data_IF_065244940938
#
_entry.id   IF_065244940938
#
_cell.length_a   1.000
_cell.length_b   1.000
_cell.length_c   1.000
_cell.angle_alpha   90.00
_cell.angle_beta   90.00
_cell.angle_gamma   90.00
#
_symmetry.space_group_name_H-M   'P 1'
#
loop_
_entity.id
_entity.type
_entity.pdbx_description
1 polymer ?
#
# COMPACT_ATOMS: atom_id res chain seq x y z
N UNK A 1 -21.88 28.36 -48.30
CA UNK A 1 -20.63 29.01 -47.42
C UNK A 1 -20.64 28.12 -45.88
N UNK A 2 -20.08 27.03 -45.49
CA UNK A 2 -18.72 27.14 -44.25
C UNK A 2 -19.07 28.09 -43.13
N UNK A 3 -19.59 26.72 -42.44
CA UNK A 3 -18.55 26.30 -41.61
C UNK A 3 -18.07 26.99 -40.26
N UNK A 4 -17.55 26.18 -39.36
CA UNK A 4 -17.63 24.41 -38.94
C UNK A 4 -17.84 24.79 -37.26
N UNK A 5 -18.46 23.43 -36.73
CA UNK A 5 -18.38 22.73 -35.57
C UNK A 5 -16.92 22.88 -35.27
N UNK A 6 -16.11 23.33 -34.22
CA UNK A 6 -14.82 23.48 -33.23
C UNK A 6 -15.33 22.26 -32.22
N UNK A 7 -15.30 21.13 -31.96
CA UNK A 7 -15.15 20.28 -31.30
C UNK A 7 -13.29 19.91 -30.94
N UNK A 8 -12.62 20.33 -30.61
CA UNK A 8 -11.16 19.60 -30.50
C UNK A 8 -11.63 18.65 -28.93
N UNK A 9 -11.85 17.38 -29.41
CA UNK A 9 -12.19 15.74 -28.63
C UNK A 9 -10.42 16.10 -28.28
N UNK A 10 -9.81 16.65 -27.60
CA UNK A 10 -8.44 16.40 -27.15
C UNK A 10 -7.60 15.30 -25.70
N UNK A 11 -7.78 14.06 -26.00
CA UNK A 11 -7.70 13.31 -25.39
C UNK A 11 -6.58 13.25 -24.07
N UNK A 12 -7.62 13.57 -22.94
CA UNK A 12 -6.61 13.79 -21.48
C UNK A 12 -5.91 12.87 -20.69
N UNK A 13 -5.76 11.68 -21.53
CA UNK A 13 -4.69 10.58 -20.91
C UNK A 13 -3.14 10.52 -20.90
N UNK A 14 -2.78 11.25 -20.18
CA UNK A 14 -1.09 11.33 -20.03
C UNK A 14 -0.73 9.63 -19.87
N UNK A 15 -0.58 8.86 -20.73
CA UNK A 15 0.24 7.94 -20.57
C UNK A 15 1.45 7.57 -19.42
N UNK A 16 1.93 8.61 -18.53
CA UNK A 16 2.67 8.67 -17.73
C UNK A 16 2.11 8.85 -16.26
N UNK A 17 1.13 9.08 -16.73
CA UNK A 17 0.28 9.54 -15.21
C UNK A 17 -0.63 8.03 -15.22
N UNK A 18 -0.79 7.54 -16.19
CA UNK A 18 -1.51 6.35 -15.99
C UNK A 18 -0.85 5.21 -15.11
N UNK A 19 0.17 4.85 -16.04
CA UNK A 19 1.34 4.22 -15.31
C UNK A 19 1.80 4.87 -14.07
N UNK A 20 2.21 5.47 -13.63
CA UNK A 20 2.19 6.06 -12.17
C UNK A 20 0.93 5.77 -10.94
N UNK A 21 -0.43 5.68 -11.77
CA UNK A 21 -1.49 5.36 -11.08
C UNK A 21 -1.55 3.88 -11.16
N UNK A 22 -1.43 3.06 -11.78
CA UNK A 22 -1.31 1.80 -12.07
C UNK A 22 0.07 1.06 -10.83
N UNK A 23 0.95 1.65 -10.95
CA UNK A 23 2.21 1.62 -9.86
C UNK A 23 1.40 1.65 -8.28
N UNK A 24 0.57 2.38 -7.95
CA UNK A 24 -0.06 2.81 -6.49
C UNK A 24 -0.93 1.91 -6.60
N UNK A 25 -2.23 1.43 -7.13
CA UNK A 25 -2.78 0.08 -7.23
C UNK A 25 -2.13 -1.00 -7.17
N UNK A 26 -1.40 -1.50 -7.43
CA UNK A 26 -0.40 -2.55 -7.64
C UNK A 26 0.32 -2.65 -5.85
N UNK A 27 0.98 -1.30 -5.28
CA UNK A 27 1.34 -1.27 -4.19
C UNK A 27 0.63 -1.45 -3.04
N UNK A 28 -0.38 -0.53 -3.13
CA UNK A 28 -1.95 -0.94 -2.32
C UNK A 28 -2.61 -2.14 -2.09
N UNK A 29 -2.34 -3.10 -3.11
CA UNK A 29 -2.98 -4.13 -3.40
C UNK A 29 -2.04 -5.33 -3.34
N UNK A 30 -0.92 -5.04 -2.95
CA UNK A 30 0.23 -6.18 -2.56
C UNK A 30 0.07 -5.69 -0.71
N UNK A 31 0.08 -4.61 -0.49
CA UNK A 31 -0.37 -4.28 1.08
C UNK A 31 -1.43 -4.72 1.71
N UNK A 32 -2.96 -4.48 1.32
CA UNK A 32 -3.77 -5.29 1.36
C UNK A 32 -3.79 -6.75 1.58
N UNK A 33 -3.37 -7.65 0.54
CA UNK A 33 -3.01 -9.11 0.72
C UNK A 33 -2.10 -9.58 1.84
N UNK A 34 -0.88 -8.49 2.33
CA UNK A 34 -0.14 -8.60 2.94
C UNK A 34 -0.66 -8.48 4.56
N UNK A 35 -1.67 -7.42 4.04
CA UNK A 35 -2.54 -7.28 6.35
C UNK A 35 -3.40 -8.32 6.27
N UNK A 36 -4.18 -9.12 5.46
CA UNK A 36 -5.12 -9.89 5.06
C UNK A 36 -4.27 -10.99 5.94
N UNK A 37 -3.11 -11.42 4.78
CA UNK A 37 -2.50 -12.87 5.59
C UNK A 37 -1.80 -12.83 6.71
N UNK A 38 -1.39 -11.64 7.27
CA UNK A 38 -0.86 -11.24 8.33
C UNK A 38 -1.46 -11.48 9.74
N UNK A 39 -2.49 -10.52 9.84
CA UNK A 39 -4.22 -10.42 10.54
C UNK A 39 -5.24 -11.84 11.02
N UNK A 40 -4.94 -12.42 9.89
CA UNK A 40 -5.72 -13.88 9.62
C UNK A 40 -4.74 -14.86 10.44
N UNK A 41 -3.44 -14.78 10.27
CA UNK A 41 -2.49 -15.92 10.70
C UNK A 41 -2.57 -15.32 12.55
N UNK A 42 -2.05 -13.51 13.05
CA UNK A 42 -2.51 -13.53 14.12
C UNK A 42 -3.57 -13.14 14.73
N UNK A 43 -4.65 -13.41 14.33
CA UNK A 43 -6.17 -13.20 15.29
C UNK A 43 -7.00 -14.45 15.10
N UNK A 44 -6.62 -15.48 13.77
CA UNK A 44 -7.90 -15.96 13.56
C UNK A 44 -7.31 -17.77 14.24
N UNK A 45 -7.98 -18.17 15.17
CA UNK A 45 -7.95 -19.46 15.62
C UNK A 45 -8.09 -20.82 15.02
N UNK A 46 -7.20 -21.32 14.47
CA UNK A 46 -7.29 -22.80 13.51
C UNK A 46 -8.32 -24.16 14.31
N UNK A 47 -8.83 -23.90 15.64
CA UNK A 47 -9.36 -24.77 15.82
C UNK A 47 -10.94 -24.62 15.13
N UNK A 48 -11.58 -23.27 14.51
CA UNK A 48 -12.97 -22.80 14.47
C UNK A 48 -13.95 -23.50 15.13
N UNK A 49 -14.07 -22.79 16.18
CA UNK A 49 -15.33 -23.75 17.12
C UNK A 49 -16.51 -23.32 16.67
N UNK A 50 -16.69 -21.78 16.04
CA UNK A 50 -17.75 -20.77 15.58
C UNK A 50 -17.41 -20.43 13.93
N UNK A 51 -18.62 -20.46 13.39
CA UNK A 51 -18.49 -19.54 11.75
C UNK A 51 -18.33 -18.50 11.92
N UNK A 52 -18.52 -17.50 13.56
CA UNK A 52 -18.70 -16.55 13.30
C UNK A 52 -17.22 -15.83 13.96
N UNK A 53 -16.93 -14.80 13.76
CA UNK A 53 -15.84 -14.07 14.06
C UNK A 53 -16.15 -13.45 16.04
N UNK A 54 -15.24 -14.22 17.34
CA UNK A 54 -15.64 -13.51 18.18
C UNK A 54 -15.59 -12.22 18.29
N UNK A 55 -16.17 -11.95 19.49
CA UNK A 55 -15.65 -10.34 19.55
C UNK A 55 -13.96 -9.98 20.42
N UNK A 56 -13.21 -10.91 20.97
CA UNK A 56 -11.87 -11.01 21.28
C UNK A 56 -11.02 -11.02 19.43
N UNK A 57 -11.52 -11.56 18.45
CA UNK A 57 -11.21 -11.94 17.12
C UNK A 57 -11.25 -10.54 16.26
N UNK A 58 -12.03 -10.16 16.23
CA UNK A 58 -13.06 -8.67 15.98
C UNK A 58 -11.77 -7.80 16.88
N UNK A 59 -11.26 -7.54 18.08
CA UNK A 59 -10.90 -6.87 18.40
C UNK A 59 -9.68 -6.88 18.33
N UNK A 60 -9.28 -8.25 18.31
CA UNK A 60 -7.35 -8.78 17.36
C UNK A 60 -7.29 -7.75 16.33
N UNK A 61 -8.34 -8.28 15.16
CA UNK A 61 -8.36 -7.54 14.03
C UNK A 61 -7.65 -6.03 13.91
N UNK A 62 -8.57 -5.44 14.52
CA UNK A 62 -8.38 -3.97 14.48
C UNK A 62 -6.88 -3.72 15.01
N UNK A 63 -6.83 -3.98 16.37
CA UNK A 63 -5.76 -3.96 16.65
C UNK A 63 -4.06 -4.13 15.28
N UNK A 64 -4.89 -5.26 14.97
CA UNK A 64 -3.54 -5.80 14.03
C UNK A 64 -3.47 -5.08 13.05
N UNK A 65 -4.51 -4.41 12.35
CA UNK A 65 -4.22 -3.08 11.36
C UNK A 65 -3.05 -2.16 11.59
N UNK A 66 -3.91 -1.84 12.79
CA UNK A 66 -3.42 -0.41 13.00
C UNK A 66 -1.60 -0.42 13.85
N UNK A 67 -1.13 -1.63 14.29
CA UNK A 67 0.17 -2.41 13.76
C UNK A 67 0.74 -2.45 13.08
N UNK A 68 0.09 -3.16 12.16
CA UNK A 68 0.77 -3.17 11.06
C UNK A 68 0.73 -2.11 10.43
N UNK A 69 0.16 -1.18 10.27
CA UNK A 69 0.96 0.33 9.41
C UNK A 69 1.76 1.07 10.41
N UNK A 70 1.75 0.89 11.83
CA UNK A 70 2.72 1.39 12.41
C UNK A 70 4.20 0.94 12.19
N UNK A 71 4.34 -0.28 12.18
CA UNK A 71 5.40 -1.10 11.40
C UNK A 71 6.17 -0.79 10.00
N UNK A 72 4.74 -0.77 9.67
CA UNK A 72 4.98 -0.37 7.69
C UNK A 72 5.89 0.73 7.96
N UNK A 73 5.27 2.09 8.25
CA UNK A 73 6.05 3.22 8.38
C UNK A 73 7.49 3.51 9.09
N UNK A 74 7.35 2.81 10.56
CA UNK A 74 8.83 2.57 11.21
C UNK A 74 9.70 1.55 10.35
N UNK A 75 10.11 0.87 9.71
CA UNK A 75 10.39 0.07 8.58
C UNK A 75 10.87 0.99 7.12
N UNK A 76 9.82 1.75 6.24
CA UNK A 76 9.72 2.97 5.67
C UNK A 76 10.95 3.75 6.37
N UNK A 77 10.78 4.05 7.44
CA UNK A 77 11.62 5.23 8.29
C UNK A 77 13.01 4.76 7.90
N UNK A 78 13.12 4.05 8.53
CA UNK A 78 14.44 3.02 8.91
C UNK A 78 15.03 2.94 7.22
N UNK A 79 14.45 1.98 6.14
CA UNK A 79 14.99 2.46 5.37
C UNK A 79 15.99 3.24 4.63
N UNK A 80 14.67 4.02 4.67
CA UNK A 80 15.12 5.41 3.91
C UNK A 80 16.75 6.20 4.60
N UNK A 81 16.53 6.35 6.40
CA UNK A 81 17.75 6.74 6.68
C UNK A 81 18.76 5.79 6.33
N UNK A 82 18.89 4.97 6.27
CA UNK A 82 20.12 3.52 5.74
C UNK A 82 20.46 4.17 4.43
N UNK A 83 19.55 4.41 3.51
CA UNK A 83 20.05 4.34 2.51
C UNK A 83 20.53 6.51 2.48
N UNK A 84 20.00 6.73 3.02
CA UNK A 84 21.11 8.59 3.30
C UNK A 84 22.09 8.11 3.82
N UNK A 85 22.43 7.26 4.58
CA UNK A 85 23.86 7.16 5.29
C UNK A 85 24.65 6.22 4.63
N UNK A 86 24.58 5.25 3.47
CA UNK A 86 24.96 4.85 2.63
C UNK A 86 25.37 5.62 1.32
N UNK A 87 24.71 6.42 1.01
CA UNK A 87 25.15 7.31 0.26
C UNK A 87 25.90 8.50 0.56
N UNK A 88 26.31 8.92 1.88
CA UNK A 88 26.88 9.68 2.27
C UNK A 88 28.49 9.65 2.74
N UNK A 89 28.96 8.02 2.66
CA UNK A 89 30.05 7.34 3.01
C UNK A 89 30.87 6.92 1.40
N UNK A 90 31.27 8.40 1.42
CA UNK A 90 32.74 8.27 -0.06
C UNK A 90 33.27 9.07 -0.29
N UNK A 91 34.19 9.59 0.02
CA UNK A 91 35.64 10.67 -0.56
C UNK A 91 36.49 10.56 0.88
N UNK A 92 37.68 9.41 1.28
CA UNK A 92 39.11 9.49 1.92
C UNK A 92 39.63 10.29 0.80
N UNK A 93 40.21 11.30 1.12
CA UNK A 93 41.90 12.01 0.51
C UNK A 93 42.93 11.55 1.03
#
# INVERSE_FOLDING_TARGET
MRGGYQQPQNNRFDPMAIAMAENELDMVTDLYNRIIDSCHKKCINKKYESAELSNEENTCIDNCVAQFFQVNQLVGNKLSGMTQQAMGGQMPK
#
